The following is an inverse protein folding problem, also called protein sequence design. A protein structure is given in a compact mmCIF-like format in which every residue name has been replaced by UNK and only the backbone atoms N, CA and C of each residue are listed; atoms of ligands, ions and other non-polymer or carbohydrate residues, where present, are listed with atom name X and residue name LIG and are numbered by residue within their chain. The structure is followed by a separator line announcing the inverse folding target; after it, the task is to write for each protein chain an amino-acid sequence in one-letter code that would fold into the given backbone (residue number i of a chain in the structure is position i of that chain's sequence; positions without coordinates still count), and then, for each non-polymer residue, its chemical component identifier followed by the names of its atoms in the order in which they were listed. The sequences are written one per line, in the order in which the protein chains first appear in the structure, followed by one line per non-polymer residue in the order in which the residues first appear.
data_IF_152198705004
#
_entry.id   IF_152198705004
#
_cell.length_a   1.000
_cell.length_b   1.000
_cell.length_c   1.000
_cell.angle_alpha   90.00
_cell.angle_beta   90.00
_cell.angle_gamma   90.00
#
_symmetry.space_group_name_H-M   'P 1'
#
loop_
_entity.id
_entity.type
_entity.pdbx_description
1 polymer ?
#
# COMPACT_ATOMS: atom_id res chain seq x y z
N UNK A 1 44.72 -12.49 -8.22
CA UNK A 1 42.60 -11.70 -7.91
C UNK A 1 43.58 -10.76 -6.93
N UNK A 2 43.63 -9.55 -7.28
CA UNK A 2 44.03 -8.73 -6.01
C UNK A 2 43.32 -8.28 -5.59
N UNK A 3 43.71 -8.63 -4.24
CA UNK A 3 41.94 -7.97 -2.92
C UNK A 3 42.30 -6.32 -3.33
N UNK A 4 41.29 -5.88 -3.59
CA UNK A 4 41.62 -4.94 -3.38
C UNK A 4 41.03 -4.11 -2.31
N UNK A 5 42.05 -3.04 -1.50
CA UNK A 5 42.14 -2.70 -0.32
C UNK A 5 41.32 -1.36 -0.12
N UNK A 6 40.07 -1.34 0.78
CA UNK A 6 38.72 -0.72 0.12
C UNK A 6 39.14 -0.08 1.74
N UNK A 7 39.13 1.26 1.70
CA UNK A 7 38.97 2.02 2.93
C UNK A 7 38.12 1.86 3.96
N UNK A 8 38.32 1.56 5.03
CA UNK A 8 37.53 1.13 6.26
C UNK A 8 36.53 2.60 6.19
N UNK A 9 36.69 3.53 6.31
CA UNK A 9 35.54 4.90 6.47
C UNK A 9 34.45 4.44 5.13
N UNK A 10 34.42 3.90 4.30
CA UNK A 10 34.00 3.69 2.95
C UNK A 10 32.44 2.75 3.73
N UNK A 11 32.75 1.77 4.82
CA UNK A 11 31.99 0.88 5.48
C UNK A 11 31.53 1.51 6.63
N UNK A 12 32.15 2.76 7.16
CA UNK A 12 31.23 3.20 8.05
C UNK A 12 30.11 4.61 7.53
N UNK A 13 30.70 5.27 6.39
CA UNK A 13 30.09 6.19 5.84
C UNK A 13 28.75 6.21 4.85
N UNK A 14 29.38 5.24 3.79
CA UNK A 14 28.46 4.64 3.22
C UNK A 14 27.20 3.27 2.89
N UNK A 15 28.37 2.51 3.90
CA UNK A 15 27.45 1.14 3.68
C UNK A 15 26.37 0.73 5.02
N UNK A 16 27.09 1.67 5.73
CA UNK A 16 25.52 1.18 7.28
C UNK A 16 24.84 2.25 7.00
N UNK A 17 24.75 3.53 6.47
CA UNK A 17 24.22 4.51 6.33
C UNK A 17 22.54 4.03 5.14
N UNK A 18 23.44 3.71 4.06
CA UNK A 18 22.55 3.00 3.39
C UNK A 18 21.43 2.12 4.09
N UNK A 19 21.90 1.43 4.74
CA UNK A 19 21.23 -0.09 5.41
C UNK A 19 19.83 0.70 6.25
N UNK A 20 20.35 1.45 7.21
CA UNK A 20 20.13 2.52 7.83
C UNK A 20 18.56 3.12 7.40
N UNK A 21 19.12 3.82 6.15
CA UNK A 21 18.24 4.86 4.87
C UNK A 21 16.64 3.91 4.49
N UNK A 22 17.79 2.96 4.38
CA UNK A 22 16.79 2.00 3.18
C UNK A 22 15.53 1.22 3.96
N UNK A 23 15.64 1.01 5.41
CA UNK A 23 15.08 0.25 6.84
C UNK A 23 14.14 1.36 7.13
N UNK A 24 14.50 2.78 7.41
CA UNK A 24 13.85 3.58 7.77
C UNK A 24 12.71 3.67 6.95
N UNK A 25 13.11 4.29 5.71
CA UNK A 25 12.23 4.64 4.79
C UNK A 25 10.81 3.24 4.08
N UNK A 26 11.38 1.98 4.35
CA UNK A 26 10.70 1.32 3.64
C UNK A 26 9.38 1.11 5.25
N UNK A 27 10.14 1.81 6.56
CA UNK A 27 8.76 1.45 7.41
C UNK A 27 7.85 2.95 7.23
N UNK A 28 8.50 3.92 7.24
CA UNK A 28 7.52 5.86 6.80
C UNK A 28 7.00 4.90 5.82
N UNK A 29 6.94 4.42 4.64
CA UNK A 29 6.48 4.34 3.78
C UNK A 29 4.96 3.50 4.06
N UNK A 30 5.03 2.18 5.16
CA UNK A 30 4.46 1.29 5.78
C UNK A 30 3.46 1.97 6.31
N UNK A 31 3.66 2.77 7.43
CA UNK A 31 3.00 3.66 7.97
C UNK A 31 2.04 4.76 7.57
N UNK A 32 2.96 5.52 6.45
CA UNK A 32 2.29 6.11 5.57
C UNK A 32 0.95 5.78 4.89
N UNK A 33 1.35 4.53 3.93
CA UNK A 33 0.34 3.63 3.49
C UNK A 33 -1.14 3.18 4.31
N UNK A 34 -0.92 2.53 5.71
CA UNK A 34 -1.80 1.94 6.24
C UNK A 34 -2.34 3.29 6.69
N UNK A 35 -1.85 4.88 7.21
CA UNK A 35 -2.78 5.55 7.83
C UNK A 35 -3.48 6.01 6.39
N UNK A 36 -3.36 6.52 5.31
CA UNK A 36 -4.01 6.56 4.02
C UNK A 36 -5.00 5.31 3.87
N UNK A 37 -4.64 4.00 4.01
CA UNK A 37 -5.91 3.30 3.71
C UNK A 37 -7.02 3.27 4.84
N UNK A 38 -6.39 3.25 6.07
CA UNK A 38 -7.35 2.82 7.25
C UNK A 38 -7.63 4.25 7.65
N UNK A 39 -7.81 5.26 7.35
CA UNK A 39 -8.76 6.25 7.94
C UNK A 39 -9.71 6.48 7.51
N UNK A 40 -10.15 5.87 5.77
CA UNK A 40 -11.45 5.96 5.01
C UNK A 40 -12.51 5.11 5.51
N UNK A 41 -11.71 3.66 5.88
CA UNK A 41 -12.63 2.87 6.34
C UNK A 41 -13.37 2.72 7.99
N UNK A 42 -12.10 2.96 8.44
CA UNK A 42 -12.69 3.41 9.82
C UNK A 42 -13.63 4.04 10.04
N UNK A 43 -12.85 5.98 9.18
CA UNK A 43 -14.85 7.19 9.00
C UNK A 43 -16.04 6.46 8.41
N UNK A 44 -15.78 5.43 7.60
CA UNK A 44 -17.12 5.05 7.42
C UNK A 44 -17.82 3.79 8.13
N UNK A 45 -16.78 3.17 8.68
CA UNK A 45 -17.31 2.39 10.02
C UNK A 45 -18.07 3.26 11.02
N UNK A 46 -17.65 4.06 11.39
CA UNK A 46 -17.74 5.21 12.64
C UNK A 46 -18.93 5.69 11.98
N UNK A 47 -18.92 5.85 10.91
CA UNK A 47 -20.06 6.57 10.42
C UNK A 47 -21.37 5.75 10.20
N UNK A 48 -21.51 4.36 9.80
CA UNK A 48 -22.06 3.44 10.18
C UNK A 48 -22.82 2.91 11.58
N UNK A 49 -21.21 3.15 12.58
CA UNK A 49 -22.14 2.35 13.88
C UNK A 49 -22.52 3.53 14.82
N UNK A 50 -22.15 5.17 14.88
CA UNK A 50 -22.37 6.17 15.16
C UNK A 50 -23.39 7.02 14.69
N UNK A 51 -24.23 7.01 13.66
CA UNK A 51 -24.58 7.45 12.52
C UNK A 51 -25.79 8.00 13.23
N UNK A 52 -26.01 7.02 14.13
CA UNK A 52 -27.83 7.50 15.10
C UNK A 52 -27.69 9.11 15.98
N UNK A 53 -26.45 9.25 16.08
CA UNK A 53 -26.44 10.62 17.24
C UNK A 53 -26.33 11.89 16.17
N UNK A 54 -26.50 11.73 14.35
CA UNK A 54 -25.96 13.00 13.65
C UNK A 54 -27.57 13.46 13.15
N UNK A 55 -27.40 14.27 12.64
CA UNK A 55 -28.99 14.70 12.11
C UNK A 55 -29.27 14.26 10.96
N UNK A 56 -31.11 13.85 10.49
CA UNK A 56 -31.07 13.19 9.33
C UNK A 56 -30.24 13.70 7.96
N UNK A 57 -30.29 14.63 7.69
CA UNK A 57 -29.87 15.70 7.00
C UNK A 57 -28.59 15.30 6.64
N UNK A 58 -27.62 15.37 7.78
CA UNK A 58 -26.05 15.14 7.94
C UNK A 58 -25.19 13.86 7.47
N UNK A 59 -26.70 12.95 8.01
CA UNK A 59 -25.92 11.74 8.14
C UNK A 59 -26.30 11.34 6.41
N UNK A 60 -27.00 11.45 5.78
CA UNK A 60 -27.82 11.98 4.25
C UNK A 60 -26.57 12.12 3.02
N UNK A 61 -25.88 13.45 3.65
CA UNK A 61 -25.17 14.11 2.88
C UNK A 61 -23.81 13.40 3.09
N UNK A 62 -23.35 12.92 4.27
CA UNK A 62 -22.28 11.97 4.04
C UNK A 62 -22.20 10.25 3.68
N UNK A 63 -23.52 10.16 3.58
CA UNK A 63 -23.60 9.04 2.85
C UNK A 63 -23.87 8.73 1.48
N UNK A 64 -24.18 10.32 0.91
CA UNK A 64 -23.77 10.47 -0.38
C UNK A 64 -22.86 10.70 -1.38
N UNK A 65 -21.69 11.42 -0.05
CA UNK A 65 -20.46 11.59 -0.25
C UNK A 65 -19.67 10.14 -0.39
N UNK A 66 -20.37 9.04 0.38
CA UNK A 66 -18.90 7.83 0.24
C UNK A 66 -19.87 7.39 -0.75
N UNK A 67 -21.49 6.99 -1.31
CA UNK A 67 -21.97 6.04 -2.31
C UNK A 67 -22.61 7.03 -3.43
N UNK A 68 -22.53 7.86 -3.37
CA UNK A 68 -22.96 8.23 -5.13
C UNK A 68 -22.06 7.69 -6.19
N UNK A 69 -22.98 7.71 -7.13
CA UNK A 69 -22.54 6.68 -7.97
C UNK A 69 -21.91 7.05 -9.37
N UNK A 70 -21.41 8.26 -8.99
CA UNK A 70 -20.49 9.41 -10.11
C UNK A 70 -19.64 9.66 -9.21
N UNK A 71 -19.48 10.24 -8.18
CA UNK A 71 -18.90 11.22 -7.21
C UNK A 71 -18.40 10.74 -6.20
N UNK A 72 -18.69 9.46 -5.22
CA UNK A 72 -18.81 8.44 -4.63
C UNK A 72 -17.39 8.13 -4.34
N UNK A 73 -16.84 8.24 -2.65
CA UNK A 73 -15.55 8.15 -2.89
C UNK A 73 -14.94 6.59 -2.52
N UNK A 74 -15.92 5.60 -2.60
CA UNK A 74 -15.49 4.37 -3.13
C UNK A 74 -15.41 3.78 -4.39
N UNK A 75 -16.55 4.25 -5.33
CA UNK A 75 -16.17 4.44 -6.32
C UNK A 75 -15.15 4.78 -7.31
N UNK A 76 -15.12 6.40 -7.08
CA UNK A 76 -14.27 7.24 -7.98
C UNK A 76 -12.70 6.89 -7.38
N UNK A 77 -12.60 6.08 -6.64
CA UNK A 77 -10.98 5.65 -5.95
C UNK A 77 -10.78 3.91 -6.54
N UNK A 78 -10.65 3.90 -7.77
CA UNK A 78 -10.85 2.58 -8.63
C UNK A 78 -8.66 2.42 -8.21
N UNK A 79 -8.65 1.94 -7.22
CA UNK A 79 -7.50 1.21 -6.70
C UNK A 79 -7.43 -0.31 -6.95
N UNK A 80 -6.67 -0.42 -7.72
CA UNK A 80 -6.50 -1.31 -8.51
C UNK A 80 -6.29 -2.76 -7.62
N UNK A 81 -7.61 -4.04 -8.30
CA UNK A 81 -7.64 -5.00 -7.52
C UNK A 81 -6.60 -6.01 -7.86
N UNK A 82 -6.69 -6.55 -6.68
CA UNK A 82 -5.25 -7.70 -7.14
C UNK A 82 -5.98 -8.81 -8.45
N UNK A 83 -6.03 -8.30 -9.25
CA UNK A 83 -6.30 -9.06 -10.35
C UNK A 83 -7.83 -9.67 -10.18
N UNK A 84 -8.34 -8.96 -11.48
CA UNK A 84 -9.65 -9.65 -12.33
C UNK A 84 -8.55 -9.56 -14.27
N UNK A 85 -8.94 -10.35 -14.30
CA UNK A 85 -8.17 -11.22 -15.46
C UNK A 85 -8.03 -10.12 -16.52
N UNK A 86 -6.37 -9.99 -17.45
CA UNK A 86 -6.11 -8.93 -18.23
C UNK A 86 -6.29 -9.15 -19.56
N UNK A 87 -7.58 -9.89 -20.03
CA UNK A 87 -7.73 -10.62 -21.08
C UNK A 87 -8.82 -9.64 -21.97
N UNK A 88 -9.45 -8.67 -21.18
CA UNK A 88 -10.73 -8.37 -22.00
C UNK A 88 -10.59 -6.45 -22.10
N UNK A 89 -9.71 -6.06 -21.46
CA UNK A 89 -9.01 -4.37 -21.82
C UNK A 89 -8.17 -3.75 -21.73
N UNK A 90 -7.63 -3.45 -22.68
CA UNK A 90 -6.51 -2.42 -23.34
C UNK A 90 -6.08 -1.03 -21.87
N UNK A 91 -7.38 -0.33 -21.54
CA UNK A 91 -7.60 0.22 -20.70
C UNK A 91 -7.16 -0.28 -19.24
N UNK A 92 -7.81 -1.23 -18.50
CA UNK A 92 -7.44 -1.83 -17.51
C UNK A 92 -5.34 -2.14 -17.56
N UNK A 93 -5.16 -2.26 -18.45
CA UNK A 93 -3.54 -2.43 -18.37
C UNK A 93 -2.70 -1.17 -18.12
N UNK A 94 -3.16 0.07 -18.19
CA UNK A 94 -2.85 1.24 -17.64
C UNK A 94 -2.76 1.75 -16.63
N UNK A 95 -4.71 1.33 -15.98
CA UNK A 95 -4.83 1.58 -13.81
C UNK A 95 -3.95 1.01 -13.35
N UNK A 96 -3.51 -0.56 -13.88
CA UNK A 96 -2.90 -1.49 -13.41
C UNK A 96 -1.44 -0.95 -13.42
N UNK A 97 -0.76 0.07 -14.58
CA UNK A 97 0.35 0.52 -15.16
C UNK A 97 0.61 1.75 -13.61
N UNK A 98 -0.22 2.16 -13.51
CA UNK A 98 -0.23 2.99 -12.85
C UNK A 98 -0.13 2.86 -11.19
N UNK A 99 -0.66 2.35 -10.80
CA UNK A 99 -1.10 1.79 -9.59
C UNK A 99 0.81 0.84 -9.04
N UNK A 100 1.41 0.55 -10.33
CA UNK A 100 2.90 0.07 -10.13
C UNK A 100 3.79 1.26 -9.93
N UNK A 101 3.40 2.29 -11.37
CA UNK A 101 4.51 3.06 -11.02
C UNK A 101 4.07 3.86 -9.69
N UNK A 102 3.14 3.83 -8.54
CA UNK A 102 3.04 4.94 -7.71
C UNK A 102 4.18 3.94 -6.63
N UNK A 103 4.07 2.61 -6.70
CA UNK A 103 4.85 1.90 -5.87
C UNK A 103 6.15 1.94 -6.39
N UNK A 104 6.66 1.29 -7.30
CA UNK A 104 7.88 1.56 -8.13
C UNK A 104 8.77 3.28 -7.94
N UNK A 105 8.00 4.27 -8.24
CA UNK A 105 8.59 5.45 -8.24
C UNK A 105 9.53 5.60 -6.98
N UNK A 106 9.13 5.63 -5.87
CA UNK A 106 10.05 5.91 -4.46
C UNK A 106 11.07 5.03 -4.83
N UNK A 107 11.25 4.15 -5.00
CA UNK A 107 12.72 3.35 -5.21
C UNK A 107 13.19 3.81 -6.34
N UNK A 108 12.82 3.73 -7.12
CA UNK A 108 14.03 4.83 -7.95
C UNK A 108 14.34 6.03 -8.07
N UNK A 109 13.54 6.87 -7.35
CA UNK A 109 14.11 8.38 -6.62
C UNK A 109 15.28 7.93 -5.99
N UNK A 110 15.10 7.17 -4.97
CA UNK A 110 16.01 6.85 -3.73
C UNK A 110 17.37 6.46 -4.49
N UNK A 111 16.78 5.05 -5.81
CA UNK A 111 17.78 4.78 -5.93
C UNK A 111 19.16 5.39 -7.35
N UNK A 112 18.13 6.43 -7.36
CA UNK A 112 18.81 7.81 -8.52
C UNK A 112 19.39 8.73 -7.62
N UNK A 113 18.73 8.93 -6.31
CA UNK A 113 19.34 9.95 -5.28
C UNK A 113 21.06 9.14 -4.56
N UNK A 114 20.76 8.28 -4.61
CA UNK A 114 22.04 7.35 -3.72
C UNK A 114 23.10 7.42 -5.00
N UNK A 115 22.99 7.28 -6.04
CA UNK A 115 23.40 6.91 -7.27
C UNK A 115 24.52 8.27 -7.24
N UNK A 116 23.71 9.61 -7.37
CA UNK A 116 24.07 10.69 -7.43
C UNK A 116 25.08 11.25 -6.64
N UNK A 117 24.87 11.03 -5.04
CA UNK A 117 25.24 11.10 -3.93
C UNK A 117 26.92 10.10 -3.90
N UNK A 118 26.44 9.01 -3.69
CA UNK A 118 27.47 8.31 -3.37
C UNK A 118 27.90 7.39 -5.16
N UNK A 119 28.71 8.62 -6.07
CA UNK A 119 29.00 7.70 -7.29
C UNK A 119 30.55 8.25 -6.97
N UNK A 120 31.40 7.19 -8.02
CA UNK A 120 32.49 7.22 -8.33
C UNK A 120 33.67 6.48 -7.56
N UNK A 121 33.04 5.46 -6.53
CA UNK A 121 34.08 4.70 -5.86
C UNK A 121 32.80 3.10 -5.44
N UNK A 122 33.49 2.30 -5.43
CA UNK A 122 33.47 0.47 -4.94
C UNK A 122 32.59 0.47 -3.78
N UNK A 123 32.01 0.00 -2.99
CA UNK A 123 31.38 -0.07 -2.00
C UNK A 123 31.21 -1.23 -1.28
N UNK A 124 31.05 -2.47 -2.18
CA UNK A 124 31.65 -3.95 -1.81
C UNK A 124 31.57 -4.80 -2.49
N UNK A 125 32.24 -6.24 -1.91
CA UNK A 125 32.78 -7.17 -3.16
C UNK A 125 31.24 -7.99 -2.67
N UNK A 126 30.65 -8.98 -3.49
CA UNK A 126 29.77 -9.66 -3.38
C UNK A 126 30.46 -11.37 -3.27
N UNK A 127 29.90 -12.16 -2.61
CA UNK A 127 30.99 -13.22 -2.33
C UNK A 127 30.46 -14.51 -3.66
N UNK A 128 29.37 -14.24 -4.16
CA UNK A 128 29.41 -15.28 -6.38
C UNK A 128 29.43 -13.94 -6.77
N UNK A 129 29.60 -15.63 -8.00
CA UNK A 129 30.26 -14.88 -9.23
C UNK A 129 29.34 -14.04 -9.98
N UNK A 130 29.34 -12.88 -10.57
CA UNK A 130 28.39 -12.51 -11.20
C UNK A 130 28.40 -12.61 -12.75
N UNK A 131 27.44 -12.81 -13.64
CA UNK A 131 27.57 -12.70 -15.48
C UNK A 131 28.21 -11.25 -15.60
N UNK A 132 29.05 -11.15 -16.69
CA UNK A 132 29.61 -9.44 -17.23
C UNK A 132 28.45 -8.86 -17.76
N UNK A 133 26.94 -9.14 -17.95
CA UNK A 133 26.25 -8.78 -18.62
C UNK A 133 25.51 -7.67 -17.33
N UNK A 134 25.40 -7.90 -16.16
CA UNK A 134 25.03 -7.11 -15.36
C UNK A 134 26.27 -6.04 -14.64
N UNK A 135 27.69 -6.20 -15.20
CA UNK A 135 28.42 -5.20 -15.13
C UNK A 135 28.00 -3.77 -15.18
N UNK A 136 27.96 -3.51 -16.14
CA UNK A 136 26.99 -1.69 -16.81
C UNK A 136 25.90 -1.26 -15.45
N UNK A 137 25.21 -2.30 -15.10
CA UNK A 137 24.02 -2.03 -14.00
C UNK A 137 25.03 -2.02 -12.90
N UNK A 138 25.40 -2.37 -12.41
CA UNK A 138 25.91 -2.68 -11.26
C UNK A 138 27.01 -2.10 -10.86
N UNK A 139 27.58 -1.65 -11.96
CA UNK A 139 29.21 -0.61 -11.75
C UNK A 139 28.58 0.77 -12.08
N UNK A 140 27.21 0.90 -12.68
CA UNK A 140 27.44 2.55 -12.70
C UNK A 140 27.96 3.49 -11.74
N UNK A 141 28.43 4.10 -12.60
CA UNK A 141 29.36 5.51 -12.11
C UNK A 141 31.00 4.99 -11.30
N UNK A 142 31.32 4.26 -12.38
CA UNK A 142 32.66 3.57 -12.25
C UNK A 142 32.92 3.45 -13.50
N UNK A 143 34.76 3.87 -13.85
CA UNK A 143 34.96 3.67 -15.22
C UNK A 143 36.14 2.47 -15.57
N UNK A 144 36.21 1.99 -14.49
CA UNK A 144 36.97 0.47 -14.85
C UNK A 144 36.19 -0.29 -15.19
N UNK A 145 36.62 -0.21 -16.57
CA UNK A 145 36.37 -1.74 -17.82
C UNK A 145 37.07 -2.87 -17.08
N UNK A 146 38.28 -3.20 -16.86
CA UNK A 146 38.86 -4.02 -15.83
C UNK A 146 38.68 -4.91 -14.97
N UNK A 147 37.53 -4.22 -13.95
CA UNK A 147 37.09 -4.44 -12.77
C UNK A 147 36.24 -5.70 -12.74
N UNK A 148 36.59 -6.62 -11.82
CA UNK A 148 35.40 -7.78 -11.68
C UNK A 148 34.20 -7.48 -11.27
N UNK A 149 33.41 -8.24 -11.83
CA UNK A 149 31.75 -7.75 -11.87
C UNK A 149 31.56 -8.18 -10.31
N UNK A 150 32.29 -8.66 -9.81
CA UNK A 150 31.91 -9.14 -8.30
C UNK A 150 32.03 -7.72 -7.37
N UNK A 151 32.69 -6.41 -7.98
CA UNK A 151 32.75 -5.76 -7.38
C UNK A 151 31.33 -4.48 -7.23
N UNK A 152 30.62 -3.80 -6.28
CA UNK A 152 29.31 -3.39 -6.67
C UNK A 152 29.28 -2.02 -6.27
N UNK A 153 28.78 -1.05 -6.65
CA UNK A 153 28.34 0.36 -7.07
C UNK A 153 28.08 0.81 -5.28
N UNK A 154 27.27 1.56 -4.84
CA UNK A 154 26.61 2.43 -3.82
C UNK A 154 25.11 1.90 -4.35
N UNK A 155 24.81 2.16 -5.75
CA UNK A 155 23.42 2.06 -6.09
C UNK A 155 22.98 0.75 -5.99
N UNK A 156 23.59 -0.41 -6.54
CA UNK A 156 23.50 -1.60 -6.68
C UNK A 156 23.38 -2.52 -5.13
N UNK A 157 24.58 -1.80 -4.49
CA UNK A 157 24.09 -2.11 -2.73
C UNK A 157 23.46 -1.54 -2.51
N UNK A 158 21.87 -0.41 -2.78
CA UNK A 158 20.98 0.04 -1.80
C UNK A 158 20.10 -1.07 -3.12
N UNK A 159 19.89 -1.35 -4.29
CA UNK A 159 19.23 -2.18 -4.73
C UNK A 159 19.00 -3.88 -4.09
N UNK A 160 20.35 -4.14 -3.71
CA UNK A 160 20.36 -5.52 -2.82
C UNK A 160 20.30 -5.40 -1.28
N UNK A 161 20.10 -3.71 -0.71
CA UNK A 161 19.21 -3.95 0.26
C UNK A 161 17.61 -3.67 0.13
N UNK A 162 17.24 -3.65 -0.93
CA UNK A 162 15.64 -2.87 -1.10
C UNK A 162 15.12 -4.66 -1.37
N UNK A 163 16.19 -5.27 -1.90
CA UNK A 163 15.64 -6.67 -2.51
C UNK A 163 15.59 -7.79 -1.32
N UNK A 164 16.54 -7.84 -0.28
CA UNK A 164 16.95 -8.59 0.70
C UNK A 164 16.49 -7.91 1.94
N UNK A 165 15.88 -6.81 2.20
CA UNK A 165 15.03 -6.13 3.59
C UNK A 165 13.84 -6.42 3.46
N UNK A 166 13.42 -7.43 2.15
CA UNK A 166 11.94 -7.97 2.27
C UNK A 166 11.50 -8.42 3.37
N UNK A 167 12.46 -9.85 3.82
CA UNK A 167 11.84 -11.04 4.79
C UNK A 167 11.78 -10.24 6.04
N UNK A 168 12.77 -9.29 6.30
CA UNK A 168 13.17 -8.32 7.56
C UNK A 168 11.60 -7.43 7.96
N UNK A 169 11.26 -6.61 6.66
CA UNK A 169 10.03 -5.90 6.91
C UNK A 169 8.58 -7.02 7.39
N UNK A 170 8.84 -8.47 6.49
CA UNK A 170 7.73 -9.02 7.27
C UNK A 170 7.72 -9.84 7.97
N UNK A 171 9.13 -9.95 8.70
CA UNK A 171 9.03 -10.24 10.25
C UNK A 171 8.49 -8.84 11.58
N UNK A 172 8.96 -7.74 11.17
CA UNK A 172 8.87 -6.69 12.06
C UNK A 172 7.32 -6.29 12.09
N UNK A 173 7.12 -6.30 10.85
CA UNK A 173 5.71 -5.50 10.38
C UNK A 173 3.93 -6.57 10.08
N UNK A 174 4.74 -7.54 9.96
CA UNK A 174 3.58 -9.07 9.70
C UNK A 174 3.32 -8.84 8.51
N UNK A 175 2.05 -9.68 8.23
CA UNK A 175 1.74 -10.36 6.57
C UNK A 175 0.82 -9.27 6.17
N UNK A 176 0.64 -8.31 6.54
CA UNK A 176 -0.01 -6.68 5.81
C UNK A 176 0.74 -5.68 5.10
N UNK A 177 1.82 -6.05 4.66
CA UNK A 177 2.66 -5.40 4.61
C UNK A 177 2.95 -4.88 3.05
N UNK A 178 2.12 -2.99 3.20
CA UNK A 178 2.82 -2.11 2.07
C UNK A 178 3.96 -2.17 1.72
N UNK A 179 5.20 -2.45 2.32
CA UNK A 179 5.98 -2.38 1.90
C UNK A 179 7.10 -3.54 0.98
N UNK A 180 6.24 -4.64 0.86
CA UNK A 180 7.05 -5.48 0.23
C UNK A 180 6.36 -5.42 -1.24
N UNK A 181 6.83 -5.21 -1.72
CA UNK A 181 7.41 -4.35 -3.41
C UNK A 181 7.60 -5.58 -4.47
N UNK A 182 8.52 -6.46 -3.79
CA UNK A 182 9.05 -7.92 -4.33
C UNK A 182 8.01 -8.78 -4.85
N UNK A 183 7.04 -9.05 -4.13
CA UNK A 183 6.10 -9.81 -4.29
C UNK A 183 5.05 -9.11 -5.76
N UNK A 184 4.86 -8.20 -6.02
CA UNK A 184 4.30 -7.57 -6.83
C UNK A 184 5.18 -7.39 -8.04
N UNK A 185 6.55 -7.02 -8.01
CA UNK A 185 7.43 -7.13 -8.83
C UNK A 185 7.92 -8.65 -9.41
N UNK A 186 7.74 -9.80 -8.30
CA UNK A 186 7.83 -10.86 -9.11
C UNK A 186 6.68 -11.69 -9.70
N UNK A 187 5.58 -11.29 -9.15
CA UNK A 187 4.28 -11.67 -9.57
C UNK A 187 4.19 -11.15 -11.04
N UNK A 188 4.41 -10.05 -11.77
CA UNK A 188 4.90 -9.18 -12.65
C UNK A 188 5.35 -10.00 -13.35
N UNK A 189 6.58 -10.30 -13.28
CA UNK A 189 7.65 -11.03 -13.79
C UNK A 189 7.50 -12.64 -14.12
N UNK A 190 7.09 -13.12 -13.13
CA UNK A 190 6.84 -14.75 -13.14
C UNK A 190 5.42 -14.62 -13.98
N UNK A 191 4.60 -14.01 -14.29
CA UNK A 191 3.05 -14.59 -14.91
C UNK A 191 2.16 -15.65 -13.78
N UNK A 192 2.64 -15.74 -12.57
CA UNK A 192 2.14 -16.80 -11.94
C UNK A 192 1.14 -16.75 -10.66
N UNK A 193 -0.08 -16.08 -11.25
CA UNK A 193 -1.38 -15.56 -10.64
C UNK A 193 -1.52 -16.87 -9.48
N UNK A 194 -0.89 -17.48 -8.38
CA UNK A 194 -1.55 -18.29 -7.93
C UNK A 194 -1.29 -18.11 -6.44
N UNK A 195 -1.72 -17.00 -5.82
CA UNK A 195 -1.64 -16.97 -4.38
C UNK A 195 -2.45 -15.47 -4.28
N UNK A 196 -3.44 -15.75 -3.50
CA UNK A 196 -4.34 -13.89 -3.75
C UNK A 196 -4.20 -13.71 -1.86
N UNK A 197 -3.91 -12.89 -1.80
CA UNK A 197 -3.66 -12.04 0.07
C UNK A 197 -5.45 -11.35 -0.51
N UNK A 198 -5.64 -10.75 0.82
CA UNK A 198 -7.27 -10.12 0.58
C UNK A 198 -6.79 -8.89 0.52
N UNK A 199 -7.62 -8.79 -0.76
CA UNK A 199 -8.33 -7.80 -1.79
C UNK A 199 -8.94 -6.54 -1.08
N UNK A 200 -7.97 -5.13 -0.74
CA UNK A 200 -8.48 -3.97 -0.42
C UNK A 200 -9.75 -3.39 -0.86
N UNK A 201 -10.18 -4.03 -2.38
CA UNK A 201 -11.00 -3.85 -3.12
C UNK A 201 -12.39 -4.56 -2.72
N UNK A 202 -12.40 -6.20 -2.33
CA UNK A 202 -13.34 -6.53 -1.29
C UNK A 202 -13.75 -6.08 -0.21
N UNK A 203 -12.78 -5.23 0.64
CA UNK A 203 -13.07 -4.91 1.91
C UNK A 203 -13.89 -3.34 1.37
N UNK A 204 -13.64 -2.18 0.25
CA UNK A 204 -14.54 -1.39 0.47
C UNK A 204 -15.65 -1.27 -0.24
N UNK A 205 -15.77 -3.20 -1.23
CA UNK A 205 -17.02 -2.99 -1.77
C UNK A 205 -17.97 -3.66 -1.17
N UNK A 206 -17.20 -4.09 0.34
CA UNK A 206 -18.38 -4.73 1.64
C UNK A 206 -19.07 -3.55 2.48
N UNK A 207 -17.99 -2.63 2.61
CA UNK A 207 -18.16 -1.49 3.42
C UNK A 207 -19.26 -0.42 2.08
N UNK A 208 -19.72 -0.59 1.35
CA UNK A 208 -20.30 0.13 0.31
C UNK A 208 -21.72 -0.57 0.56
N UNK A 209 -21.82 -1.82 0.19
CA UNK A 209 -23.12 -2.36 0.10
C UNK A 209 -23.73 -2.75 1.80
N UNK A 210 -22.60 -2.43 2.91
CA UNK A 210 -23.09 -2.33 4.25
C UNK A 210 -23.77 -0.70 4.38
N UNK A 211 -23.27 0.29 3.82
CA UNK A 211 -23.26 1.66 3.92
C UNK A 211 -24.74 1.99 2.93
N UNK A 212 -24.89 1.33 2.25
CA UNK A 212 -25.99 1.11 1.52
C UNK A 212 -27.38 0.85 1.60
N UNK A 213 -27.47 -0.27 2.82
CA UNK A 213 -28.18 -1.08 3.86
C UNK A 213 -28.47 -0.03 5.17
N UNK A 214 -27.63 0.99 5.52
CA UNK A 214 -27.80 1.75 6.54
C UNK A 214 -28.88 3.10 6.39
N UNK A 215 -29.82 2.55 7.35
CA UNK A 215 -30.91 3.50 7.32
C UNK A 215 -30.66 4.19 9.06
N UNK A 216 -31.01 5.55 8.53
CA UNK A 216 -30.52 6.45 9.71
C UNK A 216 -31.58 6.32 10.76
N UNK A 217 -31.71 5.81 11.93
CA UNK A 217 -32.56 6.02 13.38
C UNK A 217 -31.80 6.98 14.33
N UNK A 218 -32.46 8.21 14.11
CA UNK A 218 -32.54 9.64 15.03
C UNK A 218 -32.99 8.91 16.84
N UNK A 219 -31.64 8.63 17.27
CA UNK A 219 -32.08 8.54 18.60
C UNK A 219 -32.45 9.55 19.66
N UNK A 220 -31.83 10.48 19.50
CA UNK A 220 -31.96 12.08 19.98
C UNK A 220 -34.04 12.84 19.68
N UNK A 221 -34.64 12.54 19.51
CA UNK A 221 -36.09 12.89 18.83
C UNK A 221 -37.00 12.09 20.22
N UNK A 222 -36.46 10.78 20.11
CA UNK A 222 -37.00 10.09 21.37
C UNK A 222 -36.82 10.63 22.74
N UNK A 223 -35.54 11.15 22.86
CA UNK A 223 -34.78 11.18 24.46
C UNK A 223 -35.77 12.69 24.13
N UNK A 224 -35.83 13.71 23.47
CA UNK A 224 -36.99 14.79 23.69
C UNK A 224 -38.40 15.24 24.15
N UNK A 225 -38.76 13.99 23.87
CA UNK A 225 -40.10 13.27 24.58
C UNK A 225 -39.81 12.88 25.90
N UNK A 226 -38.64 12.23 25.89
CA UNK A 226 -38.67 11.58 27.59
C UNK A 226 -38.17 12.61 28.25
N UNK A 227 -37.29 13.59 28.38
CA UNK A 227 -37.04 14.88 28.88
C UNK A 227 -38.65 15.84 29.30
N UNK A 228 -39.00 15.56 28.29
CA UNK A 228 -40.40 16.60 28.73
C UNK A 228 -41.78 15.83 29.41
N UNK A 229 -41.13 14.96 30.24
CA UNK A 229 -41.63 13.79 31.11
C UNK A 229 -43.51 13.44 31.00
N UNK A 230 -43.39 13.30 29.77
CA UNK A 230 -44.49 12.20 28.86
C UNK A 230 -44.28 10.47 29.19
N UNK A 231 -44.78 9.59 30.57
CA UNK A 231 -44.38 8.37 30.16
C UNK A 231 -44.69 7.85 29.49
N UNK A 232 -44.43 7.05 28.30
CA UNK A 232 -44.77 5.64 27.82
C UNK A 232 -46.13 5.69 26.97
N UNK A 233 -46.48 5.80 25.92
CA UNK A 233 -47.15 4.22 25.64
C UNK A 233 -46.30 3.22 24.39
N UNK A 234 -46.05 2.06 24.37
CA UNK A 234 -45.64 1.60 23.95
C UNK A 234 -46.06 0.56 23.08
N UNK A 235 -46.04 1.35 21.88
CA UNK A 235 -46.68 0.69 20.45
C UNK A 235 -45.75 -0.22 19.85
N UNK A 236 -45.57 -1.52 19.84
CA UNK A 236 -45.28 -2.91 19.08
C UNK A 236 -44.56 -2.17 17.95
N UNK A 237 -43.31 -2.47 17.63
CA UNK A 237 -42.64 -2.61 16.39
C UNK A 237 -43.76 -3.42 15.19
N UNK A 238 -43.79 -2.74 13.90
CA UNK A 238 -44.72 -3.50 13.12
C UNK A 238 -43.59 -4.30 12.60
N UNK A 239 -43.42 -5.49 12.84
CA UNK A 239 -42.36 -6.65 12.24
C UNK A 239 -43.01 -6.56 10.89
N UNK A 240 -42.46 -5.99 9.84
CA UNK A 240 -41.98 -6.18 8.10
C UNK A 240 -41.40 -7.42 8.00
N UNK A 241 -43.10 -8.09 7.65
CA UNK A 241 -42.98 -9.46 6.86
C UNK A 241 -43.26 -9.09 5.37
N UNK A 242 -41.94 -8.92 5.18
CA UNK A 242 -41.69 -9.37 3.53
C UNK A 242 -41.10 -11.02 3.74
N UNK A 243 -42.29 -11.76 3.53
CA UNK A 243 -42.06 -13.01 2.53
C UNK A 243 -41.79 -13.25 1.46
N UNK A 244 -40.84 -13.85 1.57
CA UNK A 244 -40.18 -14.63 0.71
C UNK A 244 -41.04 -15.38 -0.30
N UNK A 245 -41.12 -14.69 -1.95
CA UNK A 245 -42.00 -15.13 -2.73
C UNK A 245 -40.12 -15.93 -3.65
N UNK A 246 -40.92 -17.09 -4.02
CA UNK A 246 -40.01 -18.14 -4.66
C UNK A 246 -39.82 -17.54 -6.15
#
# INVERSE_FOLDING_TARGET
MGDLLLDSNIRGCVFLPIVVITFLVGVVRHYISVLVDSQVLIRARCLRENGKYLTKSSFQMRRHYFNNEETGYFKTQNRASAVQNPMTDPSIMTDMLKGNITNVLPMIIIGGWINWMFSGFVTTQVPFPLTLRFKPMLQRGIELASLDASWVSSASWYFLNVFGLKSIYALVLGENNAADQSRHFQEQMSGAAVAMPPDPKAAFKSEWEALEICDHEWVLADNCAEFAGTAKSITPKATSSRAIQR
#
